data_IF_336654123256
#
_entry.id   IF_336654123256
#
_cell.length_a   1.000
_cell.length_b   1.000
_cell.length_c   1.000
_cell.angle_alpha   90.00
_cell.angle_beta   90.00
_cell.angle_gamma   90.00
#
_symmetry.space_group_name_H-M   'P 1'
#
loop_
_entity.id
_entity.type
_entity.pdbx_description
1 polymer ?
#
# COMPACT_ATOMS: atom_id res chain seq x y z
N UNK A 1 37.80 -0.95 -22.31
CA UNK A 1 37.75 0.06 -23.60
C UNK A 1 37.01 1.32 -23.01
N UNK A 2 36.68 1.90 -21.84
CA UNK A 2 36.36 2.84 -21.44
C UNK A 2 36.83 3.31 -20.12
N UNK A 3 36.89 2.34 -19.35
CA UNK A 3 37.82 2.84 -17.93
C UNK A 3 38.56 2.62 -17.99
N UNK A 4 39.54 1.73 -18.80
CA UNK A 4 41.24 1.57 -18.63
C UNK A 4 41.95 2.88 -18.67
N UNK A 5 41.71 3.99 -18.67
CA UNK A 5 42.34 5.20 -19.43
C UNK A 5 41.98 6.44 -18.19
N UNK A 6 41.41 5.67 -17.16
CA UNK A 6 40.59 6.73 -16.33
C UNK A 6 41.52 6.11 -15.45
N UNK A 7 42.28 7.27 -14.21
CA UNK A 7 42.51 7.14 -12.62
C UNK A 7 41.90 6.03 -12.14
N UNK A 8 42.89 5.32 -11.20
CA UNK A 8 42.09 4.52 -10.27
C UNK A 8 41.48 5.27 -9.45
N UNK A 9 41.50 6.18 -9.06
CA UNK A 9 40.49 6.79 -8.41
C UNK A 9 39.68 7.24 -8.72
N UNK A 10 39.58 7.84 -9.96
CA UNK A 10 37.96 8.27 -10.93
C UNK A 10 37.55 6.99 -11.13
N UNK A 11 38.33 5.68 -11.36
CA UNK A 11 37.53 4.33 -11.75
C UNK A 11 36.62 4.07 -10.38
N UNK A 12 37.58 3.60 -9.18
CA UNK A 12 36.79 3.64 -7.75
C UNK A 12 35.42 5.00 -7.20
N UNK A 13 35.92 6.01 -7.50
CA UNK A 13 34.48 6.97 -7.87
C UNK A 13 33.08 6.56 -8.47
N UNK A 14 34.03 6.26 -9.39
CA UNK A 14 32.88 6.23 -10.82
C UNK A 14 31.45 4.48 -10.42
N UNK A 15 32.57 3.69 -9.80
CA UNK A 15 31.90 2.31 -9.65
C UNK A 15 30.78 2.60 -8.16
N UNK A 16 31.35 2.96 -7.40
CA UNK A 16 30.93 3.03 -5.92
C UNK A 16 29.86 4.51 -5.97
N UNK A 17 29.52 5.41 -6.65
CA UNK A 17 28.54 6.64 -6.81
C UNK A 17 27.68 5.51 -8.17
N UNK A 18 28.33 4.51 -8.41
CA UNK A 18 27.11 4.07 -9.68
C UNK A 18 26.14 2.81 -8.75
N UNK A 19 27.07 2.34 -7.73
CA UNK A 19 26.18 1.44 -6.78
C UNK A 19 25.73 2.44 -5.91
N UNK A 20 26.39 3.43 -5.45
CA UNK A 20 25.28 4.42 -4.62
C UNK A 20 24.22 4.76 -5.16
N UNK A 21 24.25 5.26 -6.23
CA UNK A 21 22.66 5.72 -7.17
C UNK A 21 21.76 4.46 -7.08
N UNK A 22 22.06 3.00 -7.43
CA UNK A 22 21.44 2.02 -7.47
C UNK A 22 20.74 1.48 -6.35
N UNK A 23 21.28 1.63 -5.31
CA UNK A 23 20.70 1.30 -4.01
C UNK A 23 20.12 2.98 -3.22
N UNK A 24 20.17 4.10 -3.72
CA UNK A 24 18.97 5.17 -2.97
C UNK A 24 18.07 5.01 -4.35
N UNK A 25 18.17 5.13 -5.14
CA UNK A 25 16.97 4.91 -6.56
C UNK A 25 16.09 3.54 -5.82
N UNK A 26 16.95 2.01 -5.71
CA UNK A 26 15.99 1.01 -5.02
C UNK A 26 15.15 1.22 -4.01
N UNK A 27 16.20 2.17 -2.84
CA UNK A 27 14.99 2.29 -1.63
C UNK A 27 14.29 3.44 -1.87
N UNK A 28 14.42 4.17 -2.68
CA UNK A 28 12.85 5.66 -3.02
C UNK A 28 12.09 5.03 -3.45
N UNK A 29 12.45 3.83 -4.32
CA UNK A 29 10.97 3.37 -5.57
C UNK A 29 10.58 2.31 -4.87
N UNK A 30 10.98 1.19 -3.56
CA UNK A 30 10.43 0.93 -2.24
C UNK A 30 9.88 1.64 -1.47
N UNK A 31 10.30 2.81 -0.78
CA UNK A 31 9.66 3.87 -0.08
C UNK A 31 7.80 4.22 -0.58
N UNK A 32 8.17 4.76 -2.32
CA UNK A 32 7.14 5.08 -2.52
C UNK A 32 6.16 4.02 -3.33
N UNK A 33 5.96 2.50 -3.52
CA UNK A 33 5.57 1.99 -3.35
C UNK A 33 4.88 1.17 -2.39
N UNK A 34 5.98 1.40 -1.35
CA UNK A 34 4.93 0.94 0.17
C UNK A 34 4.33 2.39 0.51
N UNK A 35 4.29 3.46 0.23
CA UNK A 35 3.52 4.24 0.51
C UNK A 35 2.31 4.08 -0.30
N UNK A 36 2.39 4.15 -1.52
CA UNK A 36 0.76 3.70 -2.84
C UNK A 36 0.46 2.94 -1.80
N UNK A 37 0.93 1.34 -1.33
CA UNK A 37 -0.41 0.29 -0.55
C UNK A 37 -0.60 0.86 1.08
N UNK A 38 0.09 2.10 1.71
CA UNK A 38 -0.15 2.57 2.84
C UNK A 38 -1.38 3.21 2.50
N UNK A 39 -1.52 3.95 1.66
CA UNK A 39 -2.72 4.75 0.99
C UNK A 39 -4.07 4.54 0.60
N UNK A 40 -3.50 2.99 0.00
CA UNK A 40 -5.01 2.14 -0.48
C UNK A 40 -5.50 1.04 0.74
N UNK A 41 -4.31 0.93 1.94
CA UNK A 41 -5.20 0.55 3.05
C UNK A 41 -5.75 1.67 4.16
N UNK A 42 -5.73 2.36 3.49
CA UNK A 42 -5.45 3.74 4.68
C UNK A 42 -7.04 4.28 4.09
N UNK A 43 -7.33 4.44 2.81
CA UNK A 43 -8.83 4.39 2.45
C UNK A 43 -9.52 3.46 2.74
N UNK A 44 -9.49 2.21 2.68
CA UNK A 44 -10.06 0.79 2.56
C UNK A 44 -10.22 1.02 4.37
N UNK A 45 -9.63 1.56 5.77
CA UNK A 45 -9.96 0.85 6.77
C UNK A 45 -10.77 2.83 6.98
N UNK A 46 -10.28 3.79 6.72
CA UNK A 46 -10.81 5.30 6.87
C UNK A 46 -12.53 5.25 6.25
N UNK A 47 -12.22 4.95 5.09
CA UNK A 47 -13.67 5.31 4.26
C UNK A 47 -14.74 3.96 4.60
N UNK A 48 -14.00 3.11 3.90
CA UNK A 48 -15.38 1.37 3.61
C UNK A 48 -15.89 1.07 4.60
N UNK A 49 -14.47 0.70 5.55
CA UNK A 49 -14.96 0.13 6.74
C UNK A 49 -15.84 1.13 8.04
N UNK A 50 -15.49 1.75 8.03
CA UNK A 50 -16.34 3.10 8.76
C UNK A 50 -17.59 3.00 8.04
N UNK A 51 -17.71 3.46 7.49
CA UNK A 51 -19.07 3.17 6.09
C UNK A 51 -20.04 1.99 6.25
N UNK A 52 -19.31 0.53 6.49
CA UNK A 52 -19.82 -0.50 6.84
C UNK A 52 -20.73 -0.92 8.20
N UNK A 53 -19.54 -0.19 8.97
CA UNK A 53 -19.99 -0.43 10.37
C UNK A 53 -20.47 0.46 11.01
N UNK A 54 -20.75 1.70 10.11
CA UNK A 54 -21.84 2.78 10.70
C UNK A 54 -23.30 2.47 9.86
N UNK A 55 -23.16 1.80 8.73
CA UNK A 55 -24.59 0.91 8.27
C UNK A 55 -25.11 -0.14 9.19
N UNK A 56 -24.18 -1.25 9.60
CA UNK A 56 -24.44 -2.24 10.14
C UNK A 56 -24.84 -1.72 11.97
N UNK A 57 -24.55 -0.44 12.41
CA UNK A 57 -25.28 0.19 13.73
C UNK A 57 -26.65 0.68 13.26
N UNK A 58 -26.38 1.21 12.31
CA UNK A 58 -27.69 1.87 11.17
C UNK A 58 -28.85 0.65 11.32
N UNK A 59 -28.23 -0.51 10.88
CA UNK A 59 -29.25 -1.77 11.05
C UNK A 59 -29.51 -1.86 11.94
N UNK A 60 -29.10 -2.12 13.22
CA UNK A 60 -28.47 -2.80 14.33
C UNK A 60 -30.07 -1.50 15.58
N UNK A 61 -29.92 -0.55 15.09
CA UNK A 61 -30.34 0.18 16.12
C UNK A 61 -31.99 0.16 15.02
N UNK A 62 -32.15 -0.01 14.13
CA UNK A 62 -33.44 -0.05 13.58
C UNK A 62 -34.00 -1.11 13.79
N UNK A 63 -33.39 -2.21 13.63
CA UNK A 63 -33.78 -3.47 14.60
C UNK A 63 -34.35 -3.77 15.81
N UNK A 64 -33.45 -3.05 16.73
CA UNK A 64 -33.93 -2.82 17.87
C UNK A 64 -35.17 -1.31 18.11
N UNK A 65 -35.30 -0.35 17.00
CA UNK A 65 -36.28 0.06 17.26
C UNK A 65 -37.65 -0.45 16.46
N UNK A 66 -37.87 -1.44 15.33
CA UNK A 66 -38.72 -1.90 15.07
C UNK A 66 -39.49 -3.20 15.71
N UNK A 67 -38.24 -4.10 16.58
CA UNK A 67 -38.80 -4.74 17.54
C UNK A 67 -39.61 -3.75 19.27
N UNK A 68 -39.13 -2.81 19.56
CA UNK A 68 -39.80 -2.02 20.53
C UNK A 68 -41.03 -1.63 19.93
N UNK A 69 -41.34 -0.73 19.00
CA UNK A 69 -42.34 -0.51 18.43
C UNK A 69 -43.60 -1.81 18.24
N UNK A 70 -43.17 -2.68 17.53
CA UNK A 70 -43.61 -4.16 17.77
C UNK A 70 -44.24 -4.69 18.83
N UNK A 71 -43.51 -4.78 20.06
CA UNK A 71 -43.79 -4.94 21.53
C UNK A 71 -44.56 -3.37 22.08
N UNK A 72 -44.79 -2.77 21.84
CA UNK A 72 -45.59 -0.80 22.41
C UNK A 72 -47.00 -1.52 21.41
N UNK A 73 -46.76 -1.84 19.97
CA UNK A 73 -47.96 -2.42 19.59
C UNK A 73 -48.92 -3.63 20.08
N UNK A 74 -48.38 -4.21 21.05
CA UNK A 74 -48.84 -6.02 20.81
C UNK A 74 -49.16 -5.67 22.22
N UNK A 75 -48.68 -4.77 23.25
CA UNK A 75 -48.81 -5.23 24.73
C UNK A 75 -49.97 -4.16 25.20
N UNK A 76 -50.64 -4.91 25.91
CA UNK A 76 -51.86 -4.45 26.70
C UNK A 76 -51.55 -3.29 28.07
N UNK A 77 -50.39 -2.99 28.20
CA UNK A 77 -49.80 -2.04 28.95
C UNK A 77 -49.31 -0.57 28.52
N UNK A 78 -50.02 0.65 28.54
CA UNK A 78 -50.11 1.98 27.73
C UNK A 78 -48.83 2.23 28.51
N UNK A 79 -48.06 1.93 29.76
CA UNK A 79 -46.72 2.66 30.33
C UNK A 79 -45.58 2.05 29.22
N UNK A 80 -46.02 1.62 28.33
CA UNK A 80 -44.47 0.65 27.36
C UNK A 80 -44.33 2.37 26.92
N UNK A 81 -45.02 3.06 26.19
CA UNK A 81 -44.77 4.14 25.51
C UNK A 81 -44.04 4.93 26.20
N UNK A 82 -43.89 5.52 27.19
CA UNK A 82 -43.34 6.20 28.48
C UNK A 82 -42.01 5.93 28.44
N UNK A 83 -41.57 4.17 29.47
CA UNK A 83 -40.77 3.17 29.45
C UNK A 83 -39.60 3.70 27.79
N UNK A 84 -40.14 3.43 26.74
CA UNK A 84 -39.31 3.29 25.60
C UNK A 84 -38.87 4.44 25.49
N UNK A 85 -39.21 5.50 25.45
CA UNK A 85 -38.87 6.78 25.02
C UNK A 85 -38.38 7.61 24.88
N UNK A 86 -37.02 7.52 26.06
CA UNK A 86 -35.47 7.93 26.51
C UNK A 86 -35.07 6.73 25.31
N UNK A 87 -34.82 5.80 25.09
CA UNK A 87 -34.50 4.91 24.40
C UNK A 87 -34.63 4.90 22.70
N UNK A 88 -35.57 5.63 22.75
CA UNK A 88 -36.41 5.88 21.13
C UNK A 88 -35.60 7.22 20.59
N UNK A 89 -35.80 8.12 21.70
CA UNK A 89 -34.97 9.10 21.33
C UNK A 89 -33.40 9.28 21.36
N UNK A 90 -32.81 8.35 21.72
CA UNK A 90 -31.10 8.13 21.89
C UNK A 90 -31.05 7.01 20.44
N UNK A 91 -31.70 6.31 20.13
CA UNK A 91 -31.75 5.50 19.10
C UNK A 91 -31.91 6.55 17.38
N UNK A 92 -32.87 7.43 17.50
CA UNK A 92 -33.01 7.97 16.48
C UNK A 92 -31.52 9.25 16.52
N UNK A 93 -31.63 9.72 17.50
CA UNK A 93 -30.10 11.03 17.49
C UNK A 93 -29.22 10.29 16.75
N UNK A 94 -28.89 8.99 17.24
CA UNK A 94 -27.35 8.02 16.97
C UNK A 94 -27.60 7.88 15.31
N UNK A 95 -28.86 7.15 15.25
CA UNK A 95 -29.27 7.05 13.38
C UNK A 95 -29.17 8.18 12.39
N UNK A 96 -29.45 9.39 13.52
CA UNK A 96 -29.68 10.63 12.48
C UNK A 96 -28.02 10.80 12.16
N UNK A 97 -26.76 10.96 13.53
CA UNK A 97 -25.44 10.90 13.44
C UNK A 97 -25.11 10.13 12.17
N UNK A 98 -25.36 8.89 12.29
CA UNK A 98 -25.14 7.73 11.55
C UNK A 98 -24.88 8.36 9.99
N UNK A 99 -26.27 8.44 9.55
CA UNK A 99 -27.04 8.83 8.63
C UNK A 99 -25.86 10.01 7.72
N UNK A 100 -26.03 10.82 8.42
CA UNK A 100 -24.94 12.12 7.88
C UNK A 100 -23.69 11.59 7.87
N UNK A 101 -23.13 10.62 8.52
CA UNK A 101 -21.81 10.36 8.25
C UNK A 101 -21.51 9.51 6.92
N UNK A 102 -22.71 8.32 6.85
CA UNK A 102 -22.84 7.96 5.58
C UNK A 102 -22.90 8.39 4.32
N UNK A 103 -23.95 9.49 4.50
CA UNK A 103 -23.97 10.29 2.96
C UNK A 103 -22.65 10.92 2.78
N UNK A 104 -21.80 11.65 3.40
CA UNK A 104 -20.76 11.95 2.96
C UNK A 104 -19.64 11.20 2.40
N UNK A 105 -19.80 9.76 2.73
CA UNK A 105 -19.65 8.96 1.84
C UNK A 105 -19.81 8.14 0.74
N UNK A 106 -21.05 8.93 0.45
CA UNK A 106 -21.61 8.51 -1.14
C UNK A 106 -21.12 8.81 -2.43
N UNK A 107 -19.63 8.14 -2.73
CA UNK A 107 -19.23 8.97 -3.54
C UNK A 107 -19.38 8.23 -5.06
N UNK A 108 -19.94 7.60 -5.19
CA UNK A 108 -20.59 6.84 -6.60
C UNK A 108 -22.00 6.95 -6.66
N UNK A 109 -22.40 6.81 -7.59
CA UNK A 109 -23.80 7.02 -8.46
C UNK A 109 -24.41 5.75 -7.52
N UNK A 110 -24.22 4.52 -7.45
CA UNK A 110 -24.73 3.68 -6.98
C UNK A 110 -25.15 3.81 -5.61
N UNK A 111 -23.99 4.15 -4.88
CA UNK A 111 -24.03 4.16 -3.24
C UNK A 111 -24.91 5.33 -2.84
N UNK A 112 -25.14 6.20 -3.76
CA UNK A 112 -26.08 7.19 -3.79
C UNK A 112 -27.15 7.25 -3.32
N UNK A 113 -27.70 6.74 -5.19
CA UNK A 113 -29.18 5.83 -5.01
C UNK A 113 -29.40 5.01 -3.80
N UNK A 114 -28.54 3.91 -3.65
CA UNK A 114 -28.79 3.04 -2.13
C UNK A 114 -29.60 3.94 -1.17
N UNK A 115 -28.07 4.97 -0.78
CA UNK A 115 -28.93 5.66 0.42
C UNK A 115 -29.84 6.84 0.24
N UNK A 116 -30.52 7.07 -0.94
CA UNK A 116 -31.57 8.38 -1.39
C UNK A 116 -32.40 6.62 -1.16
N UNK A 117 -32.72 6.28 -1.95
CA UNK A 117 -33.94 4.63 -2.07
C UNK A 117 -34.31 4.47 -0.20
N UNK A 118 -33.38 4.32 0.42
CA UNK A 118 -33.37 3.59 1.81
C UNK A 118 -34.42 4.73 2.28
N UNK A 119 -33.96 6.31 2.47
CA UNK A 119 -34.13 7.54 2.86
C UNK A 119 -35.40 7.38 2.26
N UNK A 120 -36.02 7.09 1.59
CA UNK A 120 -37.27 7.24 1.23
C UNK A 120 -38.52 6.46 1.89
N UNK A 121 -37.65 4.90 2.51
CA UNK A 121 -38.43 3.73 2.65
C UNK A 121 -38.36 3.81 4.52
N UNK A 122 -37.62 4.74 5.21
CA UNK A 122 -37.57 5.46 6.43
C UNK A 122 -38.44 6.44 6.79
N UNK A 123 -38.39 7.57 5.32
CA UNK A 123 -40.08 8.02 6.18
C UNK A 123 -41.42 7.26 5.93
N UNK A 124 -41.39 6.81 5.04
CA UNK A 124 -42.78 5.70 5.52
C UNK A 124 -42.88 4.69 6.10
N UNK A 125 -41.86 4.35 6.91
CA UNK A 125 -41.93 3.43 7.83
C UNK A 125 -41.71 4.72 9.68
N UNK A 126 -41.14 5.50 9.79
CA UNK A 126 -41.51 6.65 10.70
C UNK A 126 -42.96 6.96 10.33
N UNK A 127 -43.69 7.38 9.76
CA UNK A 127 -44.76 7.50 9.43
C UNK A 127 -45.78 6.10 10.46
N UNK A 128 -45.33 5.01 9.61
CA UNK A 128 -46.22 4.29 9.83
C UNK A 128 -46.28 3.61 11.57
N UNK A 129 -44.65 3.70 12.11
CA UNK A 129 -44.36 4.00 13.46
C UNK A 129 -45.27 5.02 14.46
N UNK A 130 -45.20 6.33 13.37
CA UNK A 130 -45.92 7.32 14.27
C UNK A 130 -47.82 6.65 14.52
N UNK A 131 -48.35 6.75 13.53
CA UNK A 131 -49.51 6.23 13.20
C UNK A 131 -49.91 5.32 14.17
N UNK A 132 -49.33 4.26 14.50
CA UNK A 132 -49.52 2.93 15.31
C UNK A 132 -49.10 3.59 17.20
N UNK A 133 -48.56 4.41 16.99
CA UNK A 133 -48.20 5.36 18.31
C UNK A 133 -49.14 5.97 18.89
N UNK A 134 -49.76 7.27 17.61
CA UNK A 134 -51.17 7.26 18.34
C UNK A 134 -52.52 6.97 18.28
N UNK A 135 -52.66 5.82 17.73
CA UNK A 135 -53.59 5.17 17.85
C UNK A 135 -53.64 4.47 19.42
N UNK A 136 -52.53 4.02 20.02
CA UNK A 136 -51.94 3.25 21.36
C UNK A 136 -52.09 4.76 21.95
N UNK A 137 -52.15 5.48 22.19
CA UNK A 137 -51.78 6.77 22.98
C UNK A 137 -53.82 7.48 23.52
N UNK A 138 -54.13 6.97 22.21
CA UNK A 138 -56.07 7.33 21.91
C UNK A 138 -56.64 6.24 22.78
N UNK A 139 -55.63 4.93 22.82
CA UNK A 139 -56.39 3.71 23.47
C UNK A 139 -57.41 3.03 22.85
N UNK A 140 -56.84 3.47 21.27
CA UNK A 140 -57.61 2.55 20.17
C UNK A 140 -56.69 1.40 19.60
N UNK A 141 -56.80 0.59 20.22
CA UNK A 141 -55.90 -1.14 20.50
C UNK A 141 -56.01 -1.66 19.23
N UNK A 142 -57.77 -1.63 18.77
CA UNK A 142 -57.91 -2.03 17.44
C UNK A 142 -57.28 -1.75 15.88
N UNK A 143 -57.84 -0.20 16.21
CA UNK A 143 -56.71 0.41 15.10
C UNK A 143 -55.55 0.37 15.33
N UNK A 144 -54.39 0.27 16.25
CA UNK A 144 -53.13 0.06 16.32
C UNK A 144 -53.02 -1.16 16.11
N UNK A 145 -53.93 -2.08 16.11
CA UNK A 145 -53.09 -3.59 15.63
C UNK A 145 -53.84 -3.60 14.28
N UNK A 146 -54.22 -2.71 13.65
CA UNK A 146 -54.65 -3.08 11.95
C UNK A 146 -53.15 -2.19 11.54
N UNK A 147 -53.36 -1.04 11.96
CA UNK A 147 -51.77 0.12 11.46
C UNK A 147 -50.77 -0.98 11.70
N UNK A 148 -50.65 -1.31 12.70
CA UNK A 148 -49.03 -2.49 12.56
C UNK A 148 -49.13 -3.66 11.84
N UNK A 149 -50.57 -4.53 11.59
CA UNK A 149 -50.18 -5.27 10.61
C UNK A 149 -50.22 -4.76 8.91
N UNK A 150 -50.76 -4.05 9.01
CA UNK A 150 -51.36 -3.82 6.98
C UNK A 150 -49.69 -2.68 6.54
N UNK A 151 -49.23 -1.72 7.71
CA UNK A 151 -48.55 -0.86 7.34
C UNK A 151 -46.94 -0.88 8.10
N UNK A 152 -47.46 -1.11 9.12
CA UNK A 152 -46.35 -1.25 9.85
C UNK A 152 -45.18 -1.93 9.90
N UNK A 153 -45.71 -3.55 9.72
CA UNK A 153 -45.03 -4.54 9.76
C UNK A 153 -44.28 -4.49 8.25
N UNK A 154 -45.33 -4.47 7.01
CA UNK A 154 -44.66 -4.18 5.79
C UNK A 154 -43.63 -2.99 5.00
N UNK A 155 -43.84 -1.95 5.87
CA UNK A 155 -43.34 -1.14 5.65
C UNK A 155 -41.84 -0.98 6.66
N UNK A 156 -41.41 -1.74 8.12
CA UNK A 156 -40.66 -1.68 8.34
C UNK A 156 -39.33 -3.02 7.79
N UNK A 157 -40.28 -3.99 7.20
CA UNK A 157 -39.41 -5.18 6.78
C UNK A 157 -38.79 -4.55 5.04
N UNK A 158 -39.41 -3.97 4.93
CA UNK A 158 -39.18 -3.15 3.07
C UNK A 158 -37.60 -1.86 3.79
N UNK A 159 -38.01 -1.38 4.68
CA UNK A 159 -36.83 -0.53 5.44
C UNK A 159 -35.44 -1.33 5.54
N UNK A 160 -35.97 -2.13 6.66
CA UNK A 160 -34.93 -3.17 7.11
C UNK A 160 -33.84 -3.73 5.76
N UNK A 161 -34.71 -4.52 4.80
CA UNK A 161 -34.06 -4.70 3.81
C UNK A 161 -33.68 -3.91 2.73
N UNK A 162 -33.63 -2.53 2.82
CA UNK A 162 -33.25 -1.13 1.94
C UNK A 162 -31.80 -1.06 2.74
N UNK A 163 -31.79 -1.51 4.14
CA UNK A 163 -30.85 -0.68 4.92
C UNK A 163 -29.61 -1.67 4.82
N UNK A 164 -30.33 -3.58 4.81
CA UNK A 164 -29.28 -4.56 4.74
C UNK A 164 -28.59 -4.51 3.64
N UNK A 165 -29.06 -4.48 2.21
CA UNK A 165 -28.82 -4.50 0.84
C UNK A 165 -27.34 -3.26 0.83
N UNK A 166 -27.99 -1.84 1.26
CA UNK A 166 -26.93 -0.88 1.38
C UNK A 166 -25.49 -1.28 2.30
N UNK A 167 -25.68 -1.93 3.37
CA UNK A 167 -24.78 -2.38 3.96
C UNK A 167 -23.66 -3.73 3.47
N UNK A 168 -25.10 -4.46 3.21
CA UNK A 168 -23.75 -6.04 2.08
C UNK A 168 -23.97 -5.12 0.68
N UNK A 169 -23.96 -3.57 -0.05
CA UNK A 169 -23.12 -3.24 -1.05
C UNK A 169 -22.11 -2.55 -0.42
N UNK A 170 -21.96 -2.44 0.71
CA UNK A 170 -20.53 -1.69 1.22
C UNK A 170 -19.45 -2.92 1.80
N UNK A 171 -19.88 -4.02 1.76
CA UNK A 171 -19.25 -5.44 2.27
C UNK A 171 -18.45 -5.95 0.68
N UNK A 172 -18.96 -5.67 -0.43
CA UNK A 172 -18.95 -6.61 -1.29
C UNK A 172 -17.63 -5.75 -1.77
N UNK A 173 -17.98 -3.93 -1.85
CA UNK A 173 -16.87 -3.33 -2.13
C UNK A 173 -15.50 -3.06 -1.03
N UNK A 174 -15.88 -3.61 -0.08
CA UNK A 174 -14.69 -3.90 0.57
C UNK A 174 -13.83 -5.30 0.81
N UNK A 175 -14.76 -6.40 0.02
CA UNK A 175 -14.07 -7.53 -0.07
C UNK A 175 -13.10 -7.42 -1.50
N UNK A 176 -14.13 -6.52 -2.37
CA UNK A 176 -13.23 -6.26 -4.08
C UNK A 176 -12.13 -5.05 -3.50
N UNK A 177 -12.39 -4.38 -2.63
CA UNK A 177 -10.69 -3.67 -2.31
C UNK A 177 -9.75 -4.71 -1.14
N UNK A 178 -10.64 -5.47 -0.77
CA UNK A 178 -9.20 -6.41 -0.07
C UNK A 178 -8.30 -7.10 -1.24
N UNK A 179 -8.88 -7.68 -2.03
CA UNK A 179 -8.38 -8.64 -3.47
C UNK A 179 -7.67 -7.63 -3.93
N UNK A 180 -7.93 -6.35 -4.67
CA UNK A 180 -7.44 -5.73 -5.44
C UNK A 180 -5.87 -5.13 -4.40
N UNK A 181 -6.00 -4.93 -2.91
CA UNK A 181 -4.81 -4.77 -2.29
C UNK A 181 -3.96 -5.90 -2.18
N UNK A 182 -4.14 -6.66 -1.84
CA UNK A 182 -3.42 -8.53 -1.80
C UNK A 182 -2.83 -8.02 -3.34
N UNK A 183 -3.53 -8.20 -4.62
CA UNK A 183 -2.99 -8.37 -5.97
C UNK A 183 -1.91 -7.26 -6.12
N UNK A 184 -2.02 -5.96 -5.24
CA UNK A 184 -1.21 -4.88 -5.71
C UNK A 184 -0.13 -5.27 -4.72
N UNK A 185 -0.30 -6.12 -3.62
CA UNK A 185 1.10 -6.04 -2.63
C UNK A 185 1.76 -7.19 -3.45
N UNK A 186 0.86 -8.26 -4.33
CA UNK A 186 1.61 -9.36 -4.90
C UNK A 186 2.87 -8.58 -5.43
N UNK A 187 2.15 -7.62 -6.66
CA UNK A 187 2.65 -6.82 -7.54
C UNK A 187 3.75 -6.28 -7.41
N UNK A 188 3.81 -5.50 -6.19
CA UNK A 188 4.73 -4.87 -5.73
C UNK A 188 5.60 -5.65 -4.87
N UNK A 189 5.51 -6.32 -4.25
CA UNK A 189 6.48 -8.08 -3.30
C UNK A 189 7.77 -8.10 -4.75
N UNK A 190 6.94 -9.16 -6.12
CA UNK A 190 7.64 -9.15 -6.92
C UNK A 190 8.28 -8.01 -7.70
N UNK A 191 8.15 -6.82 -7.92
CA UNK A 191 8.69 -5.66 -8.64
C UNK A 191 10.07 -5.37 -7.80
N UNK A 192 10.10 -5.26 -6.48
CA UNK A 192 10.75 -4.79 -5.38
C UNK A 192 11.60 -6.31 -5.20
N UNK A 193 11.46 -7.27 -5.38
CA UNK A 193 12.37 -8.73 -5.25
C UNK A 193 13.31 -8.27 -7.18
N UNK A 194 12.82 -8.54 -8.19
CA UNK A 194 13.41 -8.33 -9.21
C UNK A 194 14.49 -6.94 -9.77
N UNK A 195 13.88 -6.16 -8.53
CA UNK A 195 14.70 -4.72 -8.74
C UNK A 195 15.93 -4.74 -8.27
N UNK A 196 15.70 -6.09 -6.64
CA UNK A 196 16.60 -6.14 -5.46
C UNK A 196 18.23 -7.10 -6.63
N UNK A 197 17.47 -8.29 -6.89
CA UNK A 197 18.11 -9.02 -7.06
C UNK A 197 18.92 -8.32 -8.56
N UNK A 198 18.44 -7.32 -9.49
CA UNK A 198 18.68 -7.09 -10.70
C UNK A 198 19.81 -5.91 -10.10
N UNK A 199 19.80 -5.21 -9.32
CA UNK A 199 20.85 -4.17 -8.69
C UNK A 199 21.84 -5.09 -7.73
N UNK A 200 21.86 -6.17 -7.27
CA UNK A 200 22.58 -6.93 -6.72
C UNK A 200 23.05 -7.38 -8.13
N UNK A 201 22.93 -7.88 -8.92
CA UNK A 201 23.72 -8.57 -9.75
C UNK A 201 24.88 -7.80 -10.82
N UNK A 202 23.73 -6.08 -10.71
CA UNK A 202 24.60 -5.22 -11.54
C UNK A 202 25.75 -4.71 -10.84
N UNK A 203 25.36 -4.38 -9.46
CA UNK A 203 26.30 -4.28 -8.55
C UNK A 203 27.53 -5.29 -8.64
N UNK A 204 27.23 -6.58 -8.62
CA UNK A 204 28.30 -7.70 -8.56
C UNK A 204 29.01 -7.63 -9.72
N UNK A 205 28.84 -7.35 -10.68
CA UNK A 205 29.08 -7.16 -12.03
C UNK A 205 30.27 -5.76 -12.04
N UNK A 206 29.83 -4.85 -11.56
CA UNK A 206 30.75 -3.87 -11.83
C UNK A 206 31.72 -3.62 -10.31
N UNK A 207 31.50 -4.58 -9.53
CA UNK A 207 32.81 -4.85 -8.53
C UNK A 207 33.51 -5.66 -8.98
N UNK A 208 33.40 -6.71 -9.72
CA UNK A 208 33.97 -7.67 -10.76
C UNK A 208 34.88 -7.06 -11.65
N UNK A 209 34.34 -6.45 -12.49
CA UNK A 209 34.95 -5.54 -13.43
C UNK A 209 35.89 -4.62 -12.90
N UNK A 210 35.84 -3.89 -11.88
CA UNK A 210 36.27 -3.00 -11.26
C UNK A 210 37.64 -3.47 -10.67
N UNK A 211 37.42 -4.55 -9.85
CA UNK A 211 38.81 -5.95 -9.46
C UNK A 211 39.63 -6.23 -10.71
N UNK A 212 38.58 -6.51 -11.82
CA UNK A 212 39.39 -7.40 -12.73
C UNK A 212 40.52 -6.05 -13.59
N UNK A 213 40.09 -5.03 -13.71
CA UNK A 213 40.80 -3.49 -14.08
C UNK A 213 41.77 -2.90 -13.12
N UNK A 214 41.70 -3.03 -11.84
CA UNK A 214 43.08 -3.07 -11.22
C UNK A 214 44.06 -3.94 -10.90
N UNK A 215 43.42 -5.25 -10.49
CA UNK A 215 44.32 -6.51 -10.02
C UNK A 215 45.22 -7.05 -10.75
N UNK A 216 44.51 -6.93 -12.33
CA UNK A 216 45.36 -7.70 -13.31
C UNK A 216 46.45 -6.80 -13.67
N UNK A 217 46.12 -5.50 -13.84
CA UNK A 217 47.41 -4.86 -14.59
C UNK A 217 48.53 -4.59 -13.08
N UNK A 218 48.24 -4.51 -11.92
CA UNK A 218 49.35 -4.78 -10.83
C UNK A 218 49.82 -5.38 -10.20
N UNK A 219 49.09 -7.08 -10.92
CA UNK A 219 49.71 -8.21 -10.94
C UNK A 219 50.16 -8.26 -11.91
N UNK A 220 50.82 -7.89 -13.10
CA UNK A 220 51.83 -7.75 -13.96
C UNK A 220 52.43 -7.24 -13.90
N UNK A 221 52.74 -6.02 -13.22
CA UNK A 221 53.99 -4.90 -12.58
C UNK A 221 54.39 -5.44 -11.49
N UNK A 222 53.88 -6.67 -10.61
CA UNK A 222 54.40 -7.16 -9.45
C UNK A 222 55.42 -8.23 -9.92
N UNK A 223 54.70 -8.65 -11.57
CA UNK A 223 55.47 -10.14 -12.01
C UNK A 223 57.13 -9.44 -12.46
N UNK A 224 56.96 -8.47 -13.19
CA UNK A 224 57.58 -7.33 -13.79
C UNK A 224 58.95 -7.02 -13.16
N UNK A 225 58.47 -6.62 -12.05
CA UNK A 225 59.70 -6.19 -11.12
C UNK A 225 60.02 -7.21 -10.34
N UNK A 226 59.70 -8.54 -9.90
CA UNK A 226 60.11 -9.75 -9.92
C UNK A 226 61.19 -10.16 -10.86
N UNK A 227 60.88 -10.16 -11.93
CA UNK A 227 61.62 -10.91 -13.35
C UNK A 227 63.00 -10.12 -12.97
N UNK A 228 63.11 -8.71 -13.13
CA UNK A 228 64.33 -7.80 -13.04
C UNK A 228 64.79 -7.78 -11.62
N UNK A 229 64.24 -8.07 -10.65
CA UNK A 229 65.24 -8.22 -9.50
C UNK A 229 65.82 -9.41 -9.26
N UNK A 230 65.33 -10.46 -10.25
CA UNK A 230 65.52 -11.96 -10.54
C UNK A 230 67.09 -11.88 -11.38
N UNK A 231 67.54 -10.52 -12.24
CA UNK A 231 68.24 -10.34 -13.29
C UNK A 231 68.00 -11.05 -14.12
N UNK A 232 66.61 -11.49 -14.48
CA UNK A 232 65.68 -11.53 -15.79
C UNK A 232 64.96 -10.71 -16.56
N UNK A 233 66.31 -9.96 -17.44
CA UNK A 233 65.47 -8.63 -18.24
C UNK A 233 64.83 -8.65 -19.30
N UNK A 234 64.57 -10.26 -20.02
CA UNK A 234 64.61 -10.61 -21.11
C UNK A 234 62.93 -10.24 -21.61
N UNK A 235 62.13 -10.12 -20.42
CA UNK A 235 60.92 -10.03 -20.09
C UNK A 235 60.17 -8.62 -20.82
N UNK A 236 59.04 -8.71 -22.22
CA UNK A 236 58.70 -8.14 -22.47
C UNK A 236 57.73 -7.07 -22.19
N UNK A 237 57.88 -6.48 -22.09
CA UNK A 237 57.23 -4.78 -20.89
C UNK A 237 56.03 -3.67 -22.03
N UNK A 238 54.92 -4.35 -22.13
CA UNK A 238 53.83 -3.82 -22.80
C UNK A 238 53.08 -2.70 -21.62
N UNK A 239 52.83 -1.37 -22.48
CA UNK A 239 52.22 -0.45 -21.69
C UNK A 239 51.01 -0.23 -22.34
N UNK A 240 49.63 -0.61 -21.70
CA UNK A 240 48.72 -1.10 -22.19
C UNK A 240 47.51 0.33 -22.05
N UNK A 241 48.22 0.55 -20.74
CA UNK A 241 47.06 1.63 -20.45
C UNK A 241 47.68 2.96 -20.19
N UNK A 242 47.26 4.34 -19.66
CA UNK A 242 47.56 6.02 -19.60
C UNK A 242 47.48 6.17 -18.03
N UNK A 243 46.53 5.39 -17.11
CA UNK A 243 46.37 5.33 -16.07
C UNK A 243 47.58 5.21 -15.10
N UNK A 244 47.55 5.43 -13.33
CA UNK A 244 48.65 4.90 -12.67
C UNK A 244 49.41 3.55 -12.67
N UNK A 245 48.44 2.23 -13.25
CA UNK A 245 49.28 1.45 -13.83
C UNK A 245 49.50 1.33 -14.88
N UNK A 246 49.45 1.91 -15.79
CA UNK A 246 50.61 2.46 -16.95
C UNK A 246 51.35 3.29 -16.68
N UNK A 247 51.55 4.31 -16.17
CA UNK A 247 52.55 5.21 -15.55
C UNK A 247 53.55 4.06 -15.04
N UNK A 248 52.89 3.02 -13.63
CA UNK A 248 54.06 2.44 -13.14
C UNK A 248 54.19 1.11 -14.45
N UNK A 249 53.96 0.29 -15.48
CA UNK A 249 54.25 -0.52 -16.04
C UNK A 249 55.86 0.47 -16.90
N UNK A 250 54.99 1.71 -17.23
CA UNK A 250 56.19 2.74 -18.45
C UNK A 250 57.37 2.87 -17.53
N UNK A 251 57.70 2.70 -16.05
CA UNK A 251 58.54 2.77 -15.08
C UNK A 251 59.38 1.72 -15.20
N UNK A 252 58.73 0.29 -15.17
CA UNK A 252 59.43 -0.63 -14.96
C UNK A 252 60.25 -1.18 -16.07
N UNK A 253 59.33 -0.58 -17.19
CA UNK A 253 59.80 -0.33 -18.80
C UNK A 253 60.98 0.24 -18.84
N UNK A 254 61.26 1.49 -18.80
CA UNK A 254 62.29 2.06 -18.54
C UNK A 254 63.46 1.78 -17.89
N UNK A 255 63.29 1.33 -16.43
CA UNK A 255 64.16 0.35 -15.67
C UNK A 255 64.32 -0.81 -16.01
N UNK A 256 64.26 -2.00 -17.13
CA UNK A 256 64.86 -2.43 -17.37
C UNK A 256 65.36 -2.27 -18.71
N UNK A 257 64.51 -1.47 -19.77
CA UNK A 257 65.70 -1.08 -20.48
C UNK A 257 66.91 -0.47 -20.05
N UNK A 258 67.25 -0.02 -19.27
CA UNK A 258 68.22 0.90 -18.74
C UNK A 258 69.04 0.16 -18.26
N UNK A 259 68.66 -1.34 -17.60
CA UNK A 259 69.42 -2.51 -17.10
C UNK A 259 69.80 -3.22 -18.26
N UNK A 260 69.23 -3.43 -19.08
CA UNK A 260 69.61 -4.06 -20.76
C UNK A 260 70.58 -3.16 -21.26
N UNK A 261 70.85 -1.77 -21.05
CA UNK A 261 72.12 -0.99 -21.80
C UNK A 261 72.88 -1.26 -20.88
N UNK A 262 73.23 -0.78 -19.56
CA UNK A 262 74.34 -0.99 -18.48
C UNK A 262 74.84 -2.30 -18.59
N UNK A 263 74.37 -3.67 -18.91
CA UNK A 263 75.20 -5.22 -18.60
C UNK A 263 75.60 -5.75 -20.09
N UNK A 264 74.60 -4.63 -21.09
CA UNK A 264 75.33 -5.14 -22.68
C UNK A 264 76.80 -3.99 -22.75
N UNK A 265 76.62 -2.65 -22.07
CA UNK A 265 78.00 -2.17 -22.45
C UNK A 265 79.32 -2.38 -21.33
N UNK A 266 78.90 -3.71 -20.61
CA UNK A 266 80.40 -3.93 -19.71
C UNK A 266 80.82 -5.39 -20.40
N UNK A 267 80.22 -5.99 -21.29
CA UNK A 267 80.90 -6.99 -22.23
C UNK A 267 82.43 -6.40 -23.25
#
# INVERSE_FOLDING_TARGET
>A
MFLGNLSIGKRLAVVVGLILVLFVTSSVLAVLKLSQLGEEIKAMVEKNIKTERAGSDWLRHTTAGIQRAAAIAKSSDAGLVAYFAPASAASIKNTNELQKFIEQQMDTPEKKQLFDKVGELRKVYLAAREDVSKAKQAGDMEGANRIFTERFEPTSRDYLAGVQKMVDNERELLDDAAQRGEALRARISLLLVVCSVFSLGLGALLAWLLVRSITRPLSHAVQVARAVAAGDLTSRIEVESRDETGQLMQALKDMNDSLVGIVGNVR
#
